data_IF_403584452642
#
_entry.id   IF_403584452642
#
_cell.length_a   1.000
_cell.length_b   1.000
_cell.length_c   1.000
_cell.angle_alpha   90.00
_cell.angle_beta   90.00
_cell.angle_gamma   90.00
#
_symmetry.space_group_name_H-M   'P 1'
#
loop_
_entity.id
_entity.type
_entity.pdbx_description
1 polymer ?
#
# COMPACT_ATOMS: atom_id res chain seq x y z
N UNK A 1 -6.99 36.15 32.17
CA UNK A 1 -7.68 34.75 32.25
C UNK A 1 -7.95 34.36 30.51
N UNK A 2 -8.29 35.35 29.52
CA UNK A 2 -8.23 34.97 27.96
C UNK A 2 -6.78 34.37 27.72
N UNK A 3 -5.72 34.96 28.06
CA UNK A 3 -4.83 34.91 27.64
C UNK A 3 -4.40 33.08 27.75
N UNK A 4 -4.73 32.19 29.06
CA UNK A 4 -4.86 31.00 29.32
C UNK A 4 -5.39 30.07 28.80
N UNK A 5 -6.50 30.67 28.32
CA UNK A 5 -7.85 29.90 27.69
C UNK A 5 -7.74 29.98 26.29
N UNK A 6 -6.66 30.59 25.67
CA UNK A 6 -6.07 30.31 23.77
C UNK A 6 -5.05 29.54 23.95
N UNK A 7 -4.14 28.96 24.92
CA UNK A 7 -3.24 28.38 25.18
C UNK A 7 -3.36 27.05 25.40
N UNK A 8 -4.80 27.02 26.09
CA UNK A 8 -5.47 25.74 25.99
C UNK A 8 -6.47 25.16 24.73
N UNK A 9 -6.73 26.20 24.15
CA UNK A 9 -7.32 25.66 22.67
C UNK A 9 -6.47 25.28 22.06
N UNK A 10 -4.73 26.14 21.82
CA UNK A 10 -4.32 25.35 20.76
C UNK A 10 -3.70 23.74 20.96
N UNK A 11 -3.22 23.98 22.79
CA UNK A 11 -2.86 22.31 22.94
C UNK A 11 -3.71 21.43 22.42
N UNK A 12 -5.56 21.27 22.22
CA UNK A 12 -5.95 20.35 22.16
C UNK A 12 -6.19 20.09 20.65
N UNK A 13 -5.88 21.24 19.61
CA UNK A 13 -6.28 21.00 18.41
C UNK A 13 -5.09 20.75 17.66
N UNK A 14 -3.83 20.78 18.69
CA UNK A 14 -2.94 19.63 18.15
C UNK A 14 -3.10 18.07 18.34
N UNK A 15 -3.50 17.78 19.40
CA UNK A 15 -3.87 16.36 19.37
C UNK A 15 -4.99 15.40 18.37
N UNK A 16 -5.64 16.30 17.88
CA UNK A 16 -6.90 15.83 16.54
C UNK A 16 -6.07 15.53 15.28
N UNK A 17 -5.02 15.84 15.21
CA UNK A 17 -4.34 15.65 13.88
C UNK A 17 -3.24 14.72 13.77
N UNK A 18 -3.13 14.03 14.92
CA UNK A 18 -2.26 12.56 14.96
C UNK A 18 -2.58 11.72 14.28
N UNK A 19 -4.07 11.45 13.45
CA UNK A 19 -5.15 10.13 12.46
C UNK A 19 -5.12 10.58 11.22
N UNK A 20 -4.30 11.77 10.85
CA UNK A 20 -4.52 12.15 9.30
C UNK A 20 -3.82 11.78 8.88
N UNK A 21 -2.90 11.18 8.82
CA UNK A 21 -1.92 10.20 7.45
C UNK A 21 -1.96 8.98 7.87
N UNK A 22 -1.85 8.13 7.06
CA UNK A 22 -2.11 6.39 6.47
C UNK A 22 -0.71 6.14 7.10
N UNK A 23 -0.85 4.59 7.45
CA UNK A 23 0.04 3.72 8.50
C UNK A 23 0.96 3.21 7.45
N UNK A 24 1.90 3.56 7.42
CA UNK A 24 3.00 3.04 6.39
C UNK A 24 4.33 2.80 6.97
N UNK A 25 5.15 2.21 6.38
CA UNK A 25 6.47 1.69 6.86
C UNK A 25 6.91 0.47 6.03
N UNK A 26 8.57 0.70 6.31
CA UNK A 26 9.03 -0.99 5.73
C UNK A 26 8.25 -2.06 6.47
N UNK A 27 8.06 -1.96 7.80
CA UNK A 27 7.38 -2.79 8.21
C UNK A 27 6.32 -3.94 7.62
N UNK A 28 5.71 -2.60 6.85
CA UNK A 28 4.09 -3.10 6.47
C UNK A 28 4.53 -3.99 4.88
N UNK A 29 5.65 -3.02 4.36
CA UNK A 29 6.27 -3.22 2.88
C UNK A 29 6.35 -5.03 2.98
N UNK A 30 7.41 -5.36 4.04
CA UNK A 30 7.83 -6.73 4.45
C UNK A 30 6.78 -7.60 4.76
N UNK A 31 5.07 -7.40 4.55
CA UNK A 31 4.03 -8.00 4.44
C UNK A 31 3.73 -8.44 3.03
N UNK A 32 4.10 -7.95 1.87
CA UNK A 32 4.06 -8.44 0.40
C UNK A 32 4.68 -9.46 -0.17
N UNK A 33 4.18 -10.44 -0.27
CA UNK A 33 5.31 -11.78 -0.51
C UNK A 33 5.03 -11.29 -2.46
N UNK A 34 5.67 -11.69 -3.20
CA UNK A 34 5.85 -11.63 -4.48
C UNK A 34 6.53 -12.79 -5.17
N UNK A 35 5.69 -13.71 -5.54
CA UNK A 35 6.13 -14.64 -6.42
C UNK A 35 6.47 -15.25 -8.05
N UNK A 36 7.15 -14.96 -8.57
CA UNK A 36 7.12 -15.69 -10.04
C UNK A 36 6.72 -16.71 -10.48
N UNK A 37 5.98 -17.33 -11.11
CA UNK A 37 5.04 -18.23 -11.23
C UNK A 37 5.85 -18.98 -12.29
N UNK A 38 5.84 -18.11 -13.62
CA UNK A 38 6.30 -18.44 -14.91
C UNK A 38 6.81 -17.06 -15.34
N UNK A 39 7.02 -17.19 -16.63
CA UNK A 39 8.08 -16.16 -17.60
C UNK A 39 7.69 -14.68 -17.08
N UNK A 40 6.10 -14.31 -17.12
CA UNK A 40 5.71 -13.26 -16.69
C UNK A 40 4.21 -13.19 -15.77
N UNK A 41 4.31 -13.94 -15.31
CA UNK A 41 3.40 -14.43 -14.59
C UNK A 41 3.29 -14.32 -13.06
N UNK A 42 2.94 -13.61 -12.00
CA UNK A 42 2.86 -13.31 -10.47
C UNK A 42 1.89 -13.80 -9.53
N UNK A 43 2.63 -14.03 -8.51
CA UNK A 43 1.75 -14.21 -7.34
C UNK A 43 2.20 -13.16 -6.33
N UNK A 44 1.02 -12.31 -5.82
CA UNK A 44 1.16 -11.64 -4.78
C UNK A 44 0.52 -12.94 -3.68
N UNK A 45 1.28 -12.39 -2.62
CA UNK A 45 0.25 -12.55 -1.03
C UNK A 45 0.70 -11.79 0.14
N UNK A 46 -0.55 -11.78 0.47
CA UNK A 46 -0.64 -10.69 1.68
C UNK A 46 -1.35 -11.72 2.79
N UNK A 47 -1.11 -10.79 4.32
CA UNK A 47 -2.07 -11.10 5.35
C UNK A 47 -3.09 -10.42 4.72
N UNK A 48 -4.80 -11.56 5.32
CA UNK A 48 -5.41 -10.71 5.44
C UNK A 48 -6.05 -9.84 6.19
N UNK A 49 -5.37 -9.83 7.53
CA UNK A 49 -5.85 -8.89 8.57
C UNK A 49 -4.35 -8.20 8.87
N UNK A 50 -4.42 -6.64 9.26
CA UNK A 50 -3.09 -6.30 9.67
C UNK A 50 -4.17 -4.98 10.20
N UNK A 51 -3.18 -5.07 11.63
CA UNK A 51 -4.45 -4.00 12.56
C UNK A 51 -5.64 -4.06 12.65
N UNK A 52 -6.10 -4.79 12.75
CA UNK A 52 -7.78 -5.12 12.95
C UNK A 52 -8.19 -4.60 11.49
N UNK A 53 -7.62 -4.56 10.39
CA UNK A 53 -8.25 -3.77 8.96
C UNK A 53 -8.00 -5.05 8.27
N UNK A 54 -9.27 -5.60 7.39
CA UNK A 54 -9.11 -6.70 6.83
C UNK A 54 -9.69 -6.70 5.00
N UNK A 55 -9.77 -7.99 4.81
CA UNK A 55 -9.32 -7.85 3.02
C UNK A 55 -9.07 -6.64 2.29
N UNK A 56 -7.32 -6.68 2.06
CA UNK A 56 -6.84 -5.68 1.42
C UNK A 56 -7.25 -5.43 0.03
N UNK A 57 -7.14 -4.73 -0.63
CA UNK A 57 -6.86 -4.43 -2.27
C UNK A 57 -5.84 -4.32 -2.41
N UNK A 58 -5.64 -4.86 -3.62
CA UNK A 58 -4.01 -5.08 -4.41
C UNK A 58 -4.16 -4.30 -5.32
N UNK A 59 -3.62 -3.68 -5.78
CA UNK A 59 -2.92 -2.54 -6.84
C UNK A 59 -1.78 -2.82 -7.48
N UNK A 60 -1.45 -2.94 -8.91
CA UNK A 60 -0.52 -3.12 -9.77
C UNK A 60 -0.36 -1.68 -10.20
N UNK A 61 0.82 -0.84 -9.92
CA UNK A 61 0.71 0.33 -10.59
C UNK A 61 2.27 0.22 -11.16
N UNK A 62 2.44 1.30 -12.28
CA UNK A 62 4.00 1.55 -12.87
C UNK A 62 4.02 3.13 -12.38
N UNK A 63 5.24 3.33 -12.34
CA UNK A 63 6.00 4.28 -11.94
C UNK A 63 6.75 4.89 -12.93
N UNK A 64 6.66 6.20 -13.33
CA UNK A 64 7.06 6.82 -14.73
C UNK A 64 8.36 7.66 -13.93
N UNK A 65 8.77 7.45 -13.42
CA UNK A 65 10.28 7.87 -12.86
C UNK A 65 11.10 6.76 -11.72
N UNK A 66 12.14 6.73 -12.24
CA UNK A 66 12.88 5.75 -11.30
C UNK A 66 13.13 6.36 -9.65
N UNK A 67 12.54 7.23 -9.46
CA UNK A 67 12.43 8.07 -8.07
C UNK A 67 11.65 7.21 -7.14
N UNK A 68 12.87 7.13 -5.77
CA UNK A 68 11.89 5.82 -4.74
C UNK A 68 10.93 6.59 -4.29
N UNK A 69 10.11 7.48 -4.80
CA UNK A 69 8.75 7.89 -4.35
C UNK A 69 7.61 7.53 -5.22
N UNK A 70 6.82 6.54 -4.50
CA UNK A 70 5.71 5.77 -4.82
C UNK A 70 4.53 6.38 -5.39
N UNK A 71 4.65 7.47 -5.36
CA UNK A 71 3.51 8.68 -5.11
C UNK A 71 3.09 9.09 -6.39
N UNK A 72 3.44 8.60 -7.45
CA UNK A 72 2.27 8.98 -9.04
C UNK A 72 2.68 7.69 -10.04
N UNK A 73 1.90 6.92 -9.83
CA UNK A 73 1.45 5.92 -10.72
C UNK A 73 0.50 5.88 -12.12
N UNK A 74 1.10 6.42 -13.07
CA UNK A 74 0.23 6.93 -14.11
C UNK A 74 -0.88 5.73 -15.23
N UNK A 75 -0.44 4.43 -14.55
CA UNK A 75 -2.00 3.68 -14.41
C UNK A 75 -2.27 2.58 -13.44
N UNK A 76 -2.62 2.64 -12.73
CA UNK A 76 -3.26 1.96 -11.74
C UNK A 76 -4.42 0.79 -12.20
N UNK A 77 -4.25 -0.68 -11.71
CA UNK A 77 -4.81 -1.72 -12.11
C UNK A 77 -5.06 -2.64 -10.77
N UNK A 78 -6.23 -2.47 -10.15
CA UNK A 78 -6.68 -3.20 -8.97
C UNK A 78 -6.61 -4.97 -9.75
N UNK A 79 -6.03 -5.28 -8.80
CA UNK A 79 -6.02 -7.41 -9.32
C UNK A 79 -7.14 -7.53 -8.26
N UNK A 80 -7.51 -8.79 -9.07
CA UNK A 80 -8.75 -9.82 -8.87
C UNK A 80 -8.07 -10.43 -7.03
N UNK A 81 -8.27 -10.25 -6.42
CA UNK A 81 -7.94 -10.31 -4.91
C UNK A 81 -8.77 -11.70 -4.18
N UNK A 82 -8.50 -13.17 -4.44
CA UNK A 82 -8.80 -14.03 -3.44
C UNK A 82 -8.64 -14.09 -2.03
N UNK A 83 -9.81 -13.99 -1.08
CA UNK A 83 -9.54 -14.24 0.34
C UNK A 83 -9.68 -15.53 0.89
N UNK A 84 -8.52 -15.55 1.62
CA UNK A 84 -8.66 -16.88 2.13
C UNK A 84 -8.49 -16.55 3.84
N UNK A 85 -8.76 -17.93 4.46
CA UNK A 85 -8.83 -17.84 6.08
C UNK A 85 -7.47 -16.70 6.81
N UNK A 86 -6.54 -16.89 6.43
CA UNK A 86 -5.80 -15.55 6.87
C UNK A 86 -4.45 -14.81 5.89
N UNK A 87 -4.75 -15.28 4.99
CA UNK A 87 -4.13 -14.64 3.31
C UNK A 87 -5.08 -13.92 2.45
N UNK A 88 -4.34 -13.31 1.33
CA UNK A 88 -5.32 -12.77 0.50
C UNK A 88 -4.10 -12.94 -0.82
N UNK A 89 -4.52 -13.13 -1.90
CA UNK A 89 -3.68 -13.71 -2.90
C UNK A 89 -4.54 -13.23 -4.20
N UNK A 90 -3.57 -12.43 -4.85
CA UNK A 90 -3.83 -11.69 -5.84
C UNK A 90 -2.95 -12.57 -7.22
N UNK A 91 -3.34 -12.83 -8.76
CA UNK A 91 -2.52 -13.17 -9.74
C UNK A 91 -2.43 -12.00 -10.96
N UNK A 92 -1.33 -12.46 -11.53
CA UNK A 92 -1.16 -10.99 -12.56
C UNK A 92 -0.10 -11.36 -13.55
N UNK A 93 -0.10 -10.68 -14.55
CA UNK A 93 0.92 -11.05 -15.64
C UNK A 93 1.40 -9.35 -15.78
N UNK A 94 2.59 -9.17 -16.29
CA UNK A 94 3.34 -8.37 -16.64
C UNK A 94 3.77 -8.38 -18.62
N UNK A 95 3.42 -7.67 -18.69
CA UNK A 95 3.97 -7.90 -20.81
C UNK A 95 5.41 -7.82 -20.53
N UNK A 96 6.02 -7.86 -21.38
CA UNK A 96 7.63 -7.80 -21.44
C UNK A 96 8.20 -6.58 -22.53
N UNK A 97 7.55 -5.36 -22.32
CA UNK A 97 7.65 -4.50 -22.88
C UNK A 97 7.43 -2.91 -22.04
N UNK A 98 7.15 -3.33 -20.73
CA UNK A 98 7.01 -2.00 -20.26
C UNK A 98 8.31 -0.91 -19.20
N UNK A 99 8.85 0.12 -20.21
CA UNK A 99 9.45 0.80 -20.09
C UNK A 99 9.64 1.47 -18.49
N UNK A 100 8.13 1.42 -17.79
CA UNK A 100 8.38 2.11 -16.36
C UNK A 100 8.27 1.01 -15.73
N UNK A 101 8.80 1.13 -14.31
CA UNK A 101 9.22 0.15 -13.14
C UNK A 101 7.92 -0.35 -12.14
N UNK A 102 7.77 -1.54 -12.90
CA UNK A 102 6.21 -1.99 -11.79
C UNK A 102 5.89 -1.84 -10.39
N UNK A 103 5.25 -1.44 -9.79
CA UNK A 103 5.18 -2.19 -8.34
C UNK A 103 4.07 -2.63 -8.09
N UNK A 104 3.64 -3.42 -7.02
CA UNK A 104 2.44 -3.66 -5.96
C UNK A 104 1.98 -2.70 -4.99
N UNK A 105 0.73 -2.14 -4.92
CA UNK A 105 0.48 -1.34 -3.96
C UNK A 105 -0.50 -2.43 -3.36
N UNK A 106 -0.77 -2.03 -1.92
CA UNK A 106 -1.62 -3.03 -0.54
C UNK A 106 -1.99 -1.84 0.39
N UNK A 107 -3.36 -1.87 0.08
CA UNK A 107 -4.25 -1.19 0.92
C UNK A 107 -5.09 -1.88 1.97
N UNK A 108 -5.00 -1.74 2.97
CA UNK A 108 -6.21 -2.62 4.08
C UNK A 108 -7.18 -1.11 4.98
N UNK A 109 -8.36 -1.26 4.05
CA UNK A 109 -8.63 -0.14 4.33
C UNK A 109 -9.90 0.16 5.72
N UNK A 110 -9.97 1.00 6.10
CA UNK A 110 -10.90 1.30 6.99
C UNK A 110 -12.31 2.20 7.10
N UNK A 111 -13.15 2.59 7.85
CA UNK A 111 -14.55 3.28 7.60
C UNK A 111 -14.08 4.85 7.90
N UNK A 112 -12.65 5.03 8.08
CA UNK A 112 -12.18 6.27 7.89
C UNK A 112 -10.72 6.93 6.77
N UNK A 113 -11.23 7.69 5.98
CA UNK A 113 -10.49 7.47 4.69
C UNK A 113 -8.67 7.97 4.66
N UNK A 114 -8.23 8.06 6.27
CA UNK A 114 -6.95 8.40 6.06
C UNK A 114 -6.09 7.85 6.98
N UNK A 115 -7.10 6.61 7.38
CA UNK A 115 -6.75 5.55 8.68
C UNK A 115 -6.18 4.21 8.16
N UNK A 116 -5.70 4.28 7.02
CA UNK A 116 -5.57 2.88 5.94
C UNK A 116 -4.15 2.47 6.35
N UNK A 117 -3.96 0.97 6.55
CA UNK A 117 -2.71 0.85 6.06
C UNK A 117 -2.36 0.37 4.73
N UNK A 118 -1.21 1.34 4.37
CA UNK A 118 -0.43 1.07 3.03
C UNK A 118 0.64 0.47 3.02
N UNK A 119 0.73 -0.93 1.92
CA UNK A 119 2.30 -1.17 1.95
C UNK A 119 2.70 -1.17 -0.01
N UNK A 120 4.20 -0.91 0.26
CA UNK A 120 4.12 -0.71 -1.18
C UNK A 120 5.59 -2.08 -1.23
N UNK A 121 5.61 -2.52 -2.82
CA UNK A 121 6.85 -3.25 -3.06
C UNK A 121 6.87 -2.90 -4.52
N UNK A 122 8.65 -2.84 -5.16
CA UNK A 122 8.53 -2.98 -6.26
C UNK A 122 8.84 -4.69 -6.69
N UNK A 123 8.38 -5.07 -8.14
CA UNK A 123 8.38 -6.47 -8.83
C UNK A 123 9.48 -6.89 -8.73
N UNK A 124 10.58 -7.53 -8.25
CA UNK A 124 11.50 -8.04 -9.07
C UNK A 124 11.97 -8.45 -10.68
N UNK A 125 12.31 -7.14 -10.90
CA UNK A 125 13.25 -6.81 -12.35
C UNK A 125 13.80 -8.20 -12.44
N UNK A 126 13.68 -8.95 -13.86
CA UNK A 126 14.37 -10.12 -14.43
C UNK A 126 16.24 -9.89 -14.50
N UNK A 127 16.43 -10.44 -13.81
CA UNK A 127 17.74 -10.68 -13.76
C UNK A 127 18.05 -12.24 -14.78
N UNK A 128 18.25 -11.72 -16.25
CA UNK A 128 18.51 -12.65 -17.09
C UNK A 128 19.84 -13.32 -17.02
#
# INVERSE_FOLDING_TARGET
>A
MIRVLTVLFFIVSFSSQACMFPIQGAEYDALINIERLEESSYRVTVPRVVHERTDPIIVLGFDIDDSDEFLFAEEIVSLKVEHKKDISVAYFSLEKQIEETPFINVRWPVDCCLCEVIANTLIPKNEG
#
